data_IF_163153930903
#
_entry.id   IF_163153930903
#
_cell.length_a   1.000
_cell.length_b   1.000
_cell.length_c   1.000
_cell.angle_alpha   90.00
_cell.angle_beta   90.00
_cell.angle_gamma   90.00
#
_symmetry.space_group_name_H-M   'P 1'
#
loop_
_entity.id
_entity.type
_entity.pdbx_description
1 polymer ?
#
# COMPACT_ATOMS: atom_id res chain seq x y z
N UNK A 1 12.22 1.75 -23.07
CA UNK A 1 11.34 3.02 -24.09
C UNK A 1 10.36 3.66 -23.58
N UNK A 2 9.64 4.62 -24.07
CA UNK A 2 9.37 5.77 -23.75
C UNK A 2 7.77 5.60 -25.29
N UNK A 3 6.72 6.48 -24.47
CA UNK A 3 5.70 6.52 -24.99
C UNK A 3 4.56 5.17 -25.28
N UNK A 4 4.89 4.29 -24.70
CA UNK A 4 3.79 2.60 -24.66
C UNK A 4 2.89 3.14 -24.12
N UNK A 5 1.61 2.44 -24.94
CA UNK A 5 0.49 1.99 -24.14
C UNK A 5 0.35 0.42 -24.28
N UNK A 6 -0.14 -0.28 -23.24
CA UNK A 6 -0.20 -1.78 -22.98
C UNK A 6 -1.97 -1.08 -22.67
N UNK A 7 -2.52 -2.54 -23.88
CA UNK A 7 -4.44 -2.55 -23.64
C UNK A 7 -4.58 -3.64 -23.10
N UNK A 8 -5.26 -3.75 -22.34
CA UNK A 8 -5.89 -5.57 -22.10
C UNK A 8 -7.44 -5.16 -22.60
N UNK A 9 -7.62 -5.52 -23.62
CA UNK A 9 -9.04 -4.86 -23.93
C UNK A 9 -10.37 -5.90 -23.11
N UNK A 10 -11.34 -5.27 -23.07
CA UNK A 10 -12.49 -5.98 -22.36
C UNK A 10 -12.91 -7.44 -22.71
N UNK A 11 -12.81 -8.06 -21.64
CA UNK A 11 -12.85 -9.57 -21.50
C UNK A 11 -11.76 -10.48 -21.75
N UNK A 12 -10.53 -9.72 -22.31
CA UNK A 12 -9.64 -10.42 -21.94
C UNK A 12 -8.92 -10.26 -20.77
N UNK A 13 -8.20 -12.25 -20.73
CA UNK A 13 -7.40 -11.91 -19.48
C UNK A 13 -5.85 -12.13 -19.69
N UNK A 14 -4.96 -11.52 -18.46
CA UNK A 14 -3.51 -11.35 -18.88
C UNK A 14 -3.26 -12.63 -17.71
N UNK A 15 -3.12 -14.13 -17.72
CA UNK A 15 -3.14 -14.76 -16.45
C UNK A 15 -1.57 -14.78 -16.12
N UNK A 16 -1.13 -15.14 -15.30
CA UNK A 16 0.45 -15.57 -14.66
C UNK A 16 0.37 -16.87 -14.15
N UNK A 17 1.73 -17.18 -14.55
CA UNK A 17 1.76 -18.72 -14.88
C UNK A 17 1.94 -19.26 -13.58
N UNK A 18 1.30 -20.45 -13.20
CA UNK A 18 1.30 -21.74 -11.76
C UNK A 18 2.92 -22.19 -11.43
N UNK A 19 3.55 -21.65 -12.72
CA UNK A 19 5.07 -22.43 -12.47
C UNK A 19 6.02 -21.11 -12.71
N UNK A 20 6.47 -21.44 -10.75
CA UNK A 20 8.26 -20.63 -11.12
C UNK A 20 9.24 -20.38 -12.28
N UNK A 21 9.30 -21.23 -12.58
CA UNK A 21 10.06 -22.19 -13.80
C UNK A 21 10.01 -20.43 -14.80
N UNK A 22 9.07 -20.13 -15.35
CA UNK A 22 8.32 -19.20 -16.24
C UNK A 22 8.42 -17.96 -15.71
N UNK A 23 8.77 -17.75 -14.29
CA UNK A 23 8.93 -16.01 -13.60
C UNK A 23 10.56 -15.38 -13.95
N UNK A 24 11.52 -14.80 -14.76
CA UNK A 24 12.50 -14.31 -14.58
C UNK A 24 12.68 -13.84 -13.28
N UNK A 25 13.86 -13.93 -12.74
CA UNK A 25 14.27 -13.50 -11.33
C UNK A 25 15.14 -12.41 -11.90
N UNK A 26 14.80 -11.30 -10.88
CA UNK A 26 15.67 -9.99 -11.03
C UNK A 26 16.22 -9.35 -9.93
N UNK A 27 17.30 -8.61 -10.22
CA UNK A 27 18.09 -8.03 -8.96
C UNK A 27 16.93 -6.89 -7.92
N UNK A 28 16.99 -7.17 -6.90
CA UNK A 28 15.79 -6.11 -6.00
C UNK A 28 16.46 -4.87 -5.87
N UNK A 29 15.18 -4.10 -5.75
CA UNK A 29 15.52 -2.55 -5.50
C UNK A 29 16.94 -2.65 -4.48
N UNK A 30 17.15 -1.16 -5.29
CA UNK A 30 18.47 -0.89 -4.06
C UNK A 30 18.19 -0.58 -2.71
N UNK A 31 16.99 -0.11 -3.07
CA UNK A 31 16.28 0.44 -1.26
C UNK A 31 15.15 -0.66 -0.61
N UNK A 32 15.43 -1.85 -0.98
CA UNK A 32 15.26 -2.80 -0.08
C UNK A 32 16.13 -3.94 -0.20
N UNK A 33 17.20 -4.02 -0.96
CA UNK A 33 18.46 -4.88 -1.08
C UNK A 33 17.95 -6.51 -1.23
N UNK A 34 16.80 -6.83 -1.27
CA UNK A 34 16.28 -8.33 -1.37
C UNK A 34 14.67 -8.45 -0.67
N UNK A 35 14.22 -8.76 -1.42
CA UNK A 35 12.65 -8.91 -1.15
C UNK A 35 11.71 -7.82 -0.15
N UNK A 36 10.28 -7.82 0.04
CA UNK A 36 9.75 -6.74 0.94
C UNK A 36 9.82 -7.46 2.23
N UNK A 37 10.64 -8.81 2.59
CA UNK A 37 10.76 -9.25 3.49
C UNK A 37 12.33 -9.20 4.28
N UNK A 38 12.18 -8.65 5.46
CA UNK A 38 13.32 -7.78 6.29
C UNK A 38 14.24 -9.60 6.64
N UNK A 39 14.19 -10.78 6.04
CA UNK A 39 14.91 -11.90 6.15
C UNK A 39 15.68 -12.62 5.12
N UNK A 40 15.61 -11.70 3.76
CA UNK A 40 15.96 -11.64 2.38
C UNK A 40 16.82 -11.16 2.11
N UNK A 41 16.96 -10.39 2.52
CA UNK A 41 18.92 -9.19 2.09
C UNK A 41 19.60 -9.99 1.39
N UNK A 42 19.55 -9.34 -0.36
CA UNK A 42 20.61 -10.16 -1.28
C UNK A 42 19.75 -11.19 -1.70
N UNK A 43 18.80 -11.59 -1.75
CA UNK A 43 17.89 -12.71 -2.57
C UNK A 43 17.32 -12.17 -4.02
N UNK A 44 17.44 -12.56 -5.11
CA UNK A 44 16.89 -12.23 -6.26
C UNK A 44 15.51 -12.51 -6.03
N UNK A 45 14.87 -11.65 -6.60
CA UNK A 45 12.86 -12.06 -6.62
C UNK A 45 12.41 -12.12 -7.93
N UNK A 46 11.08 -12.74 -8.07
CA UNK A 46 10.64 -12.85 -9.34
C UNK A 46 9.93 -11.68 -10.01
N UNK A 47 10.36 -11.59 -11.09
CA UNK A 47 9.98 -10.62 -11.60
C UNK A 47 8.39 -10.42 -11.58
N UNK A 48 7.61 -9.32 -11.88
CA UNK A 48 6.37 -9.25 -11.99
C UNK A 48 5.68 -9.38 -13.16
N UNK A 49 4.50 -9.71 -13.00
CA UNK A 49 3.83 -10.62 -14.82
C UNK A 49 3.75 -9.36 -15.76
N UNK A 50 3.35 -8.30 -14.92
CA UNK A 50 3.53 -6.91 -15.88
C UNK A 50 5.01 -5.70 -15.26
N UNK A 51 5.80 -5.78 -15.65
CA UNK A 51 7.04 -5.66 -15.24
C UNK A 51 7.32 -4.01 -16.34
N UNK A 52 8.31 -2.93 -15.88
CA UNK A 52 8.69 -2.29 -16.59
C UNK A 52 9.46 -1.04 -16.06
N UNK A 53 10.39 -0.74 -16.45
CA UNK A 53 12.05 -0.30 -15.76
C UNK A 53 12.27 1.02 -16.57
N UNK A 54 12.28 2.55 -16.05
CA UNK A 54 13.04 3.19 -16.88
C UNK A 54 12.75 3.77 -17.96
N UNK A 55 10.74 3.89 -17.89
CA UNK A 55 10.47 4.34 -18.83
C UNK A 55 9.82 5.56 -18.56
N UNK A 56 9.17 6.40 -19.86
CA UNK A 56 8.17 7.60 -19.36
C UNK A 56 6.87 7.58 -20.58
N UNK A 57 6.13 8.35 -20.28
CA UNK A 57 4.99 8.09 -20.85
C UNK A 57 4.22 6.93 -20.87
N UNK A 58 3.75 5.87 -19.84
CA UNK A 58 3.89 4.67 -19.80
C UNK A 58 1.91 4.54 -19.73
N UNK A 59 0.85 4.14 -20.26
CA UNK A 59 -0.45 4.26 -19.94
C UNK A 59 -0.60 2.00 -20.03
N UNK A 60 -1.04 2.11 -19.18
CA UNK A 60 -1.91 0.91 -19.31
C UNK A 60 -3.75 0.95 -18.85
N UNK A 61 -4.01 0.16 -19.63
CA UNK A 61 -5.54 0.64 -19.77
C UNK A 61 -6.01 -0.81 -20.46
N UNK A 62 -7.54 -0.28 -20.35
CA UNK A 62 -8.54 -1.06 -21.86
C UNK A 62 -9.84 -1.97 -21.21
N UNK A 63 -9.93 -2.28 -20.07
CA UNK A 63 -11.33 -3.07 -19.12
C UNK A 63 -10.44 -4.38 -19.23
N UNK A 64 -10.00 -5.07 -18.92
CA UNK A 64 -9.64 -6.30 -19.24
C UNK A 64 -9.18 -6.71 -18.02
N UNK A 65 -9.07 -8.01 -17.44
CA UNK A 65 -8.35 -8.39 -16.38
C UNK A 65 -6.69 -9.07 -16.20
N UNK A 66 -6.15 -8.48 -15.50
CA UNK A 66 -4.34 -9.45 -14.78
C UNK A 66 -4.62 -9.93 -13.94
N UNK A 67 -4.69 -11.04 -13.91
CA UNK A 67 -4.88 -11.75 -13.07
C UNK A 67 -3.43 -12.83 -12.65
N UNK A 68 -3.07 -12.36 -11.47
CA UNK A 68 -1.82 -13.49 -10.77
C UNK A 68 -1.81 -14.69 -10.51
N UNK A 69 -3.06 -15.53 -10.90
CA UNK A 69 -3.22 -16.89 -10.13
C UNK A 69 -2.39 -16.79 -8.63
N UNK A 70 -2.58 -16.10 -7.74
CA UNK A 70 -1.86 -16.26 -6.72
C UNK A 70 -1.82 -16.77 -5.88
N UNK A 71 -3.22 -17.92 -6.30
CA UNK A 71 -3.30 -18.91 -5.32
C UNK A 71 -2.36 -20.31 -5.05
N UNK A 72 -1.61 -20.45 -6.19
CA UNK A 72 -0.20 -21.36 -6.15
C UNK A 72 0.90 -20.62 -5.50
N UNK A 73 0.75 -19.68 -5.52
CA UNK A 73 2.17 -19.18 -4.43
C UNK A 73 1.85 -18.45 -3.33
N UNK A 74 0.44 -18.36 -2.57
CA UNK A 74 0.32 -17.74 -1.11
C UNK A 74 0.50 -19.27 -0.08
N UNK A 75 0.58 -20.51 -0.81
CA UNK A 75 1.34 -21.68 0.13
C UNK A 75 2.90 -21.27 1.00
N UNK A 76 3.15 -20.64 0.43
CA UNK A 76 4.87 -20.19 0.32
C UNK A 76 5.27 -19.11 1.75
N UNK A 77 4.16 -19.27 2.34
CA UNK A 77 3.84 -17.84 3.39
C UNK A 77 3.18 -18.70 4.88
N UNK A 78 2.80 -19.90 4.16
CA UNK A 78 1.58 -20.44 5.54
C UNK A 78 2.88 -21.25 6.41
N UNK A 79 3.27 -20.99 7.64
CA UNK A 79 4.17 -20.54 8.89
C UNK A 79 5.06 -22.26 8.63
N UNK A 80 5.28 -23.01 8.15
CA UNK A 80 6.14 -24.39 8.40
C UNK A 80 6.92 -24.80 6.56
N UNK A 81 6.53 -24.09 6.02
CA UNK A 81 7.74 -24.31 4.95
C UNK A 81 8.68 -23.12 4.10
N UNK A 82 8.95 -22.25 5.06
CA UNK A 82 10.44 -22.20 4.74
C UNK A 82 11.60 -22.55 4.84
N UNK A 83 11.55 -23.61 5.44
CA UNK A 83 12.50 -24.58 5.65
C UNK A 83 12.35 -25.62 4.83
N UNK A 84 11.39 -25.72 3.68
CA UNK A 84 11.24 -26.64 2.95
C UNK A 84 10.95 -25.86 0.90
N UNK A 85 12.01 -24.56 1.10
CA UNK A 85 11.48 -23.72 -0.06
C UNK A 85 11.89 -25.14 -1.60
N UNK A 86 10.70 -25.39 -1.89
CA UNK A 86 10.22 -25.40 -2.94
C UNK A 86 9.41 -25.23 -4.57
N UNK A 87 9.73 -25.22 -5.29
CA UNK A 87 8.91 -24.54 -6.53
C UNK A 87 7.22 -24.73 -5.56
N UNK A 88 6.60 -23.89 -5.75
CA UNK A 88 7.24 -22.06 -6.60
C UNK A 88 7.49 -21.06 -5.64
N UNK A 89 8.11 -21.40 -4.57
CA UNK A 89 8.36 -21.21 -3.07
C UNK A 89 9.91 -20.84 -3.16
N UNK A 90 10.83 -21.89 -3.88
CA UNK A 90 12.27 -21.83 -3.95
C UNK A 90 12.64 -22.15 -5.04
N UNK A 91 14.28 -21.98 -5.15
CA UNK A 91 14.67 -22.78 -6.86
C UNK A 91 15.03 -24.25 -6.06
N UNK A 92 15.51 -24.56 -7.55
CA UNK A 92 15.85 -26.10 -6.84
C UNK A 92 17.08 -26.32 -5.98
N UNK A 93 17.79 -25.14 -5.49
CA UNK A 93 18.69 -25.13 -4.50
C UNK A 93 18.43 -25.00 -3.17
N UNK A 94 17.28 -24.71 -2.82
CA UNK A 94 16.29 -24.54 -1.81
C UNK A 94 16.36 -22.76 -1.39
N UNK A 95 16.44 -22.02 -2.10
CA UNK A 95 17.09 -20.88 -1.84
C UNK A 95 15.73 -20.00 -2.29
N UNK A 96 14.95 -19.61 -1.47
CA UNK A 96 14.13 -18.81 -1.79
C UNK A 96 13.85 -17.77 -2.41
N UNK A 97 13.34 -17.13 -2.90
CA UNK A 97 12.69 -15.93 -3.96
C UNK A 97 11.32 -15.18 -3.44
N UNK A 98 11.02 -14.16 -3.24
CA UNK A 98 10.27 -13.24 -2.75
C UNK A 98 8.83 -13.48 -4.03
N UNK A 99 7.97 -13.66 -3.69
CA UNK A 99 6.67 -14.01 -4.89
C UNK A 99 6.53 -12.83 -6.00
N UNK A 100 6.22 -13.00 -6.96
CA UNK A 100 6.54 -12.17 -7.86
C UNK A 100 5.20 -11.11 -7.24
N UNK A 101 5.30 -9.64 -7.85
CA UNK A 101 4.30 -9.06 -7.86
C UNK A 101 2.94 -8.97 -8.74
N UNK A 102 1.94 -8.07 -9.30
CA UNK A 102 1.19 -8.67 -10.41
C UNK A 102 1.49 -7.54 -11.53
N UNK A 103 1.86 -5.69 -10.98
CA UNK A 103 1.98 -4.85 -11.90
C UNK A 103 3.15 -4.42 -11.04
N UNK A 104 4.64 -4.30 -11.37
CA UNK A 104 5.45 -3.60 -10.85
C UNK A 104 5.88 -2.11 -11.89
N UNK A 105 6.09 -0.95 -11.46
CA UNK A 105 7.26 -0.22 -12.54
C UNK A 105 7.67 0.72 -11.84
N UNK A 106 8.84 0.72 -12.56
CA UNK A 106 10.78 0.74 -11.62
C UNK A 106 10.50 2.36 -12.37
N UNK A 107 11.34 3.15 -11.44
CA UNK A 107 12.28 4.55 -11.92
C UNK A 107 11.69 4.96 -13.29
N UNK A 108 10.32 5.06 -13.16
CA UNK A 108 9.95 5.91 -14.67
C UNK A 108 9.11 6.93 -14.36
N UNK A 109 8.74 8.09 -15.37
CA UNK A 109 7.88 9.08 -15.30
C UNK A 109 6.95 9.16 -16.18
N UNK A 110 5.80 9.68 -15.53
CA UNK A 110 4.33 10.36 -16.59
C UNK A 110 3.26 8.84 -16.91
N UNK A 111 3.54 8.03 -16.10
CA UNK A 111 2.81 6.66 -15.50
C UNK A 111 1.10 6.90 -15.65
N UNK A 112 0.52 6.10 -16.23
CA UNK A 112 -0.99 6.16 -16.00
C UNK A 112 -1.43 4.81 -16.11
N UNK A 113 -2.34 4.18 -15.19
CA UNK A 113 -3.05 2.84 -14.81
C UNK A 113 -4.28 3.37 -14.61
N UNK A 114 -5.27 2.42 -16.02
CA UNK A 114 -6.73 3.16 -15.93
C UNK A 114 -7.64 1.71 -16.24
N UNK A 115 -8.75 1.90 -15.60
CA UNK A 115 -10.10 1.01 -16.35
C UNK A 115 -9.46 -0.43 -16.45
N UNK A 116 -9.29 -0.98 -15.37
CA UNK A 116 -8.70 -2.32 -15.61
C UNK A 116 -9.05 -3.15 -13.95
N UNK A 117 -8.93 -4.49 -14.53
CA UNK A 117 -9.36 -5.38 -13.07
C UNK A 117 -7.94 -6.30 -12.79
N UNK A 118 -7.38 -5.63 -11.66
CA UNK A 118 -6.62 -6.20 -11.25
C UNK A 118 -6.46 -7.53 -10.14
N UNK A 119 -6.08 -8.56 -10.30
CA UNK A 119 -6.92 -9.36 -9.11
C UNK A 119 -5.59 -10.90 -9.00
N UNK A 120 -5.98 -11.52 -7.73
CA UNK A 120 -5.14 -12.27 -7.47
C UNK A 120 -3.86 -12.40 -7.55
N UNK A 121 -3.17 -11.53 -6.69
CA UNK A 121 -1.66 -11.29 -7.02
C UNK A 121 -1.23 -12.30 -6.11
N UNK A 122 0.20 -12.82 -6.28
CA UNK A 122 1.25 -13.34 -5.53
C UNK A 122 1.52 -12.94 -4.46
N UNK A 123 2.06 -11.76 -4.50
CA UNK A 123 2.31 -10.73 -3.86
C UNK A 123 1.53 -9.34 -3.49
N UNK A 124 1.79 -7.85 -3.51
CA UNK A 124 1.83 -6.69 -3.55
C UNK A 124 1.19 -6.54 -5.47
N UNK A 125 -0.08 -6.14 -5.57
CA UNK A 125 -1.19 -5.90 -6.40
C UNK A 125 -0.33 -4.81 -7.64
N UNK A 126 -0.18 -3.95 -7.18
CA UNK A 126 0.41 -2.66 -7.90
C UNK A 126 1.17 -1.76 -7.32
N UNK A 127 2.48 -2.17 -7.74
CA UNK A 127 3.66 -1.89 -7.29
C UNK A 127 4.13 -0.33 -7.52
N UNK A 128 4.09 0.64 -7.96
CA UNK A 128 4.93 2.01 -8.52
C UNK A 128 6.06 2.43 -7.52
N UNK A 129 7.28 1.42 -7.92
CA UNK A 129 8.33 1.72 -7.40
C UNK A 129 9.50 3.27 -7.39
N UNK A 130 9.68 4.73 -7.15
CA UNK A 130 10.59 5.38 -7.83
C UNK A 130 9.78 6.58 -9.13
N UNK A 131 8.78 6.14 -8.87
CA UNK A 131 7.89 6.94 -9.95
C UNK A 131 7.33 8.49 -9.64
N UNK A 132 7.84 9.30 -10.27
CA UNK A 132 7.46 10.89 -10.92
C UNK A 132 6.07 10.67 -11.92
N UNK A 133 5.43 11.45 -11.57
CA UNK A 133 3.77 11.71 -12.14
C UNK A 133 3.51 10.41 -12.32
N UNK A 134 2.12 9.94 -11.76
CA UNK A 134 1.50 9.06 -11.41
C UNK A 134 0.06 9.05 -11.45
N UNK A 135 -1.08 8.83 -12.42
CA UNK A 135 -2.55 8.08 -11.97
C UNK A 135 -2.50 7.12 -11.99
N UNK A 136 -3.34 6.50 -10.87
CA UNK A 136 -4.21 5.16 -11.02
C UNK A 136 -5.52 5.73 -10.51
N UNK A 137 -6.23 5.16 -11.65
CA UNK A 137 -7.87 5.70 -11.54
C UNK A 137 -8.73 4.87 -11.82
N UNK A 138 -10.29 4.49 -11.71
CA UNK A 138 -11.11 3.85 -11.72
C UNK A 138 -10.70 2.56 -12.76
N UNK A 139 -9.82 1.53 -11.62
CA UNK A 139 -9.09 0.05 -11.08
C UNK A 139 -10.09 -0.79 -10.35
N UNK A 140 -10.35 -1.71 -10.60
CA UNK A 140 -10.83 -2.52 -9.85
C UNK A 140 -9.86 -3.30 -9.20
N UNK A 141 -9.74 -3.69 -7.82
CA UNK A 141 -8.00 -4.17 -7.36
C UNK A 141 -8.72 -5.23 -6.22
N UNK A 142 -8.11 -6.44 -6.26
CA UNK A 142 -9.05 -7.28 -5.38
C UNK A 142 -8.19 -8.63 -5.35
N UNK A 143 -8.09 -9.42 -4.06
CA UNK A 143 -7.81 -10.84 -3.54
C UNK A 143 -8.56 -11.36 -2.81
N UNK A 144 -8.49 -12.19 -1.98
CA UNK A 144 -9.25 -12.88 -1.04
C UNK A 144 -8.78 -12.16 -0.09
N UNK A 145 -9.51 -12.15 1.31
CA UNK A 145 -9.12 -11.19 2.33
C UNK A 145 -8.09 -12.30 3.18
N UNK A 146 -7.81 -13.29 3.27
CA UNK A 146 -7.03 -14.51 4.28
C UNK A 146 -5.46 -14.32 2.85
N UNK A 147 -5.51 -14.20 1.69
CA UNK A 147 -4.20 -14.07 0.65
C UNK A 147 -3.20 -12.99 1.49
N UNK A 148 -2.32 -14.04 1.78
CA UNK A 148 -1.19 -13.07 2.15
C UNK A 148 -0.13 -11.71 1.34
N UNK A 149 0.16 -10.59 2.20
CA UNK A 149 1.06 -9.53 1.16
C UNK A 149 0.32 -9.18 0.40
N UNK A 150 -1.34 -9.24 -0.39
CA UNK A 150 -1.51 -8.87 -1.42
C UNK A 150 -2.14 -7.41 -1.19
N UNK A 151 -0.92 -6.47 -0.52
CA UNK A 151 -1.06 -4.95 -1.15
C UNK A 151 -1.73 -4.90 -2.38
N UNK A 152 -2.93 -3.48 -2.14
CA UNK A 152 -3.62 -3.51 -2.92
C UNK A 152 -2.66 -2.15 -4.08
N UNK A 153 -2.34 -0.75 -3.97
CA UNK A 153 -1.76 -0.28 -4.48
C UNK A 153 -1.04 0.40 -3.32
N UNK A 154 0.38 0.46 -3.88
CA UNK A 154 1.37 0.49 -3.44
C UNK A 154 2.14 1.82 -4.34
N UNK A 155 2.46 2.67 -3.21
CA UNK A 155 3.54 3.48 -3.88
C UNK A 155 4.52 3.68 -2.60
N UNK A 156 5.74 3.51 -3.89
CA UNK A 156 6.81 3.63 -3.05
C UNK A 156 8.37 4.84 -3.56
N UNK A 157 8.79 5.40 -2.71
CA UNK A 157 9.59 6.30 -2.93
C UNK A 157 9.13 7.08 -4.55
N UNK A 158 7.74 7.15 -4.62
CA UNK A 158 6.97 8.14 -5.41
C UNK A 158 6.72 9.33 -5.22
N UNK A 159 6.58 10.09 -6.38
CA UNK A 159 6.36 11.66 -6.29
C UNK A 159 5.26 12.03 -7.76
N UNK A 160 4.30 12.90 -6.78
CA UNK A 160 3.66 14.00 -7.90
C UNK A 160 2.66 12.31 -8.10
N UNK A 161 1.24 12.36 -7.57
CA UNK A 161 0.81 10.84 -7.39
C UNK A 161 -0.40 11.37 -7.25
N UNK A 162 -1.84 10.91 -8.18
CA UNK A 162 -3.08 11.07 -7.87
C UNK A 162 -3.56 9.19 -7.70
N UNK A 163 -3.96 8.74 -7.07
CA UNK A 163 -4.86 7.78 -7.18
C UNK A 163 -6.33 7.99 -6.64
N UNK A 164 -7.21 7.65 -7.57
CA UNK A 164 -8.65 8.57 -7.53
C UNK A 164 -9.25 6.98 -8.17
N UNK A 165 -11.16 7.36 -7.82
CA UNK A 165 -12.13 6.28 -7.80
C UNK A 165 -11.84 4.77 -7.99
N UNK A 166 -11.12 4.45 -7.37
CA UNK A 166 -10.85 2.62 -7.13
C UNK A 166 -11.21 2.54 -5.99
N UNK A 167 -11.32 0.88 -6.52
CA UNK A 167 -12.16 0.09 -6.19
C UNK A 167 -11.35 -1.10 -5.48
N UNK A 168 -10.77 -1.07 -4.32
CA UNK A 168 -9.75 -2.35 -3.42
C UNK A 168 -10.16 -3.22 -2.74
N UNK A 169 -10.09 -4.38 -2.15
CA UNK A 169 -10.81 -5.30 -1.86
C UNK A 169 -9.48 -6.20 -1.55
N UNK A 170 -8.37 -6.72 -0.64
CA UNK A 170 -7.58 -7.36 -0.81
C UNK A 170 -7.13 -7.74 0.56
N UNK A 171 -5.82 -8.72 0.72
CA UNK A 171 -5.90 -9.62 1.93
C UNK A 171 -4.62 -8.67 2.84
N UNK A 172 -4.27 -7.54 2.28
CA UNK A 172 -3.16 -6.67 3.20
C UNK A 172 -3.36 -5.32 3.05
N UNK A 173 -2.93 -4.49 3.33
CA UNK A 173 -2.46 -2.80 2.87
C UNK A 173 -3.13 -2.48 1.64
N UNK A 174 -4.57 -1.97 1.59
CA UNK A 174 -5.15 -1.78 0.55
C UNK A 174 -4.91 -0.60 -0.53
N UNK A 175 -4.18 0.76 0.23
CA UNK A 175 -3.70 1.59 -0.33
C UNK A 175 -2.71 2.35 0.60
N UNK A 176 -1.29 1.97 -0.10
CA UNK A 176 -0.35 1.87 0.76
C UNK A 176 0.81 3.15 0.28
N UNK A 177 1.52 3.69 1.06
CA UNK A 177 2.43 4.56 0.41
C UNK A 177 3.81 3.90 1.42
N UNK A 178 4.96 3.53 0.93
CA UNK A 178 6.02 3.52 1.20
C UNK A 178 7.00 4.00 0.68
N UNK A 179 8.49 3.94 1.20
CA UNK A 179 10.10 4.66 0.62
C UNK A 179 11.06 3.70 1.38
N UNK A 180 10.78 2.22 0.81
CA UNK A 180 12.07 1.49 1.37
C UNK A 180 11.99 1.40 2.77
N UNK A 181 13.03 0.33 2.74
CA UNK A 181 13.54 0.03 3.95
C UNK A 181 14.90 -0.33 5.13
N UNK A 182 14.56 0.35 6.18
CA UNK A 182 15.86 0.47 6.73
C UNK A 182 17.02 1.24 6.28
N UNK A 183 18.38 0.43 6.25
CA UNK A 183 19.48 1.14 6.11
C UNK A 183 19.52 2.12 4.54
N UNK A 184 19.27 0.64 3.62
CA UNK A 184 18.83 0.84 2.77
C UNK A 184 17.79 1.55 1.70
N UNK A 185 16.51 1.72 2.37
CA UNK A 185 15.91 2.89 2.23
C UNK A 185 15.97 4.47 2.68
N UNK A 186 17.06 4.09 3.43
CA UNK A 186 17.71 5.65 3.93
C UNK A 186 19.24 6.20 3.15
N UNK A 187 19.52 4.58 2.47
CA UNK A 187 20.34 5.43 1.39
C UNK A 187 20.26 5.41 -0.16
N UNK A 188 19.58 4.85 -0.59
CA UNK A 188 18.73 4.79 -2.25
C UNK A 188 17.63 4.97 -2.07
N UNK A 189 16.95 5.05 -0.99
CA UNK A 189 15.38 5.40 -1.47
C UNK A 189 14.90 7.23 -1.79
N UNK A 190 14.08 7.22 -2.21
CA UNK A 190 13.60 8.70 -1.94
C UNK A 190 12.23 8.60 -1.46
N UNK A 191 12.12 10.15 -0.42
CA UNK A 191 10.97 9.99 -0.28
C UNK A 191 9.80 10.15 -1.21
N UNK A 192 8.60 9.06 -0.49
CA UNK A 192 7.16 9.32 -1.11
C UNK A 192 6.56 10.94 -0.74
N UNK A 193 6.19 11.51 -1.97
CA UNK A 193 5.49 12.99 -1.61
C UNK A 193 5.01 13.36 -2.57
N UNK A 194 3.69 14.61 -2.35
CA UNK A 194 3.24 15.20 -3.15
C UNK A 194 2.19 14.25 -3.72
N UNK A 195 1.07 13.34 -2.93
CA UNK A 195 0.52 12.31 -3.25
C UNK A 195 -0.99 12.69 -2.74
N UNK A 196 -2.11 12.39 -3.64
CA UNK A 196 -3.63 12.58 -3.17
C UNK A 196 -4.32 11.37 -3.27
N UNK A 197 -5.09 10.74 -2.55
CA UNK A 197 -5.57 9.35 -2.56
C UNK A 197 -7.02 10.09 -2.24
N UNK A 198 -8.12 9.96 -3.35
CA UNK A 198 -9.49 10.67 -3.56
C UNK A 198 -10.53 9.80 -4.25
N UNK A 199 -11.76 9.74 -3.44
CA UNK A 199 -12.96 9.03 -3.70
C UNK A 199 -12.74 7.29 -4.47
N UNK A 200 -11.75 6.42 -3.36
CA UNK A 200 -11.10 4.96 -3.62
C UNK A 200 -12.53 4.26 -2.16
N UNK A 201 -13.22 3.51 -2.65
CA UNK A 201 -13.81 2.17 -1.94
C UNK A 201 -12.80 1.15 -1.59
N UNK A 202 -12.91 1.04 -0.23
CA UNK A 202 -12.28 -0.13 0.21
C UNK A 202 -13.07 -0.80 0.88
N UNK A 203 -12.87 -2.19 0.60
CA UNK A 203 -13.57 -2.99 1.04
C UNK A 203 -12.65 -3.96 2.02
N UNK A 204 -12.19 -5.19 1.76
CA UNK A 204 -11.43 -6.35 2.94
C UNK A 204 -9.76 -5.77 2.52
N UNK A 205 -9.05 -6.00 3.12
CA UNK A 205 -7.43 -5.40 4.04
C UNK A 205 -7.35 -4.71 5.38
N UNK A 206 -6.09 -3.88 5.35
CA UNK A 206 -5.70 -3.30 6.11
C UNK A 206 -5.97 -1.71 6.30
N UNK A 207 -7.25 -0.78 5.23
CA UNK A 207 -7.40 -0.12 5.20
C UNK A 207 -6.32 0.79 4.02
N UNK A 208 -6.31 2.25 5.03
CA UNK A 208 -5.26 2.98 3.88
C UNK A 208 -4.30 3.26 5.17
N UNK A 209 -2.76 2.88 4.56
CA UNK A 209 -1.61 2.55 5.36
C UNK A 209 -0.24 3.54 4.88
N UNK A 210 0.34 4.45 5.61
CA UNK A 210 1.58 4.58 5.52
C UNK A 210 2.58 3.28 6.22
N UNK A 211 3.41 3.19 5.41
CA UNK A 211 4.54 2.25 6.55
C UNK A 211 4.62 0.71 6.16
N UNK A 212 5.22 -0.03 6.91
CA UNK A 212 6.23 0.09 7.70
C UNK A 212 7.57 0.39 7.00
N UNK A 213 7.52 0.43 6.04
CA UNK A 213 8.53 0.68 4.69
C UNK A 213 8.78 2.32 4.39
N UNK A 214 9.30 3.03 5.46
CA UNK A 214 8.74 4.79 5.33
C UNK A 214 10.67 5.53 5.71
N UNK A 215 11.54 4.60 5.54
CA UNK A 215 12.67 5.27 5.51
C UNK A 215 13.53 5.94 4.72
N UNK A 216 13.37 6.69 3.47
CA UNK A 216 13.58 7.41 3.05
C UNK A 216 12.57 8.62 3.20
N UNK A 217 11.14 8.42 3.93
CA UNK A 217 10.43 9.85 4.42
C UNK A 217 9.36 9.51 3.34
N UNK A 218 8.38 10.09 4.29
CA UNK A 218 7.36 10.76 3.18
C UNK A 218 6.90 11.66 3.71
N UNK A 219 6.09 13.04 2.93
CA UNK A 219 5.54 13.90 3.34
C UNK A 219 4.61 14.45 2.22
N UNK A 220 3.87 15.54 2.67
CA UNK A 220 2.57 16.08 1.88
C UNK A 220 1.55 14.82 1.57
N UNK A 221 0.74 14.03 1.60
CA UNK A 221 0.54 12.87 1.46
C UNK A 221 -0.99 13.40 1.70
N UNK A 222 -2.21 13.57 1.33
CA UNK A 222 -3.79 13.75 1.57
C UNK A 222 -4.30 12.10 0.92
N UNK A 223 -5.23 11.83 1.69
CA UNK A 223 -6.57 10.79 2.31
C UNK A 223 -8.04 11.53 1.64
N UNK A 224 -8.43 11.60 0.75
CA UNK A 224 -9.75 12.59 1.02
C UNK A 224 -10.93 11.60 0.13
N UNK A 225 -11.78 11.86 0.99
CA UNK A 225 -12.87 11.21 0.65
C UNK A 225 -13.26 9.62 -0.03
N UNK A 226 -12.78 9.11 1.34
CA UNK A 226 -12.73 7.87 1.15
C UNK A 226 -13.35 6.91 2.06
N UNK A 227 -14.43 5.42 1.44
CA UNK A 227 -15.28 5.11 2.05
C UNK A 227 -14.35 3.61 2.40
N UNK A 228 -14.40 3.00 3.33
CA UNK A 228 -14.43 1.55 3.92
C UNK A 228 -15.12 0.61 4.39
N UNK A 229 -15.40 -0.58 4.19
CA UNK A 229 -17.07 -1.72 4.84
C UNK A 229 -15.99 -2.51 4.49
N UNK A 230 -16.13 -3.45 5.87
CA UNK A 230 -15.56 -4.41 6.00
C UNK A 230 -13.73 -4.58 6.26
N UNK A 231 -13.17 -3.91 6.65
CA UNK A 231 -11.77 -3.26 6.47
C UNK A 231 -11.13 -3.60 7.76
N UNK A 232 -10.41 -4.72 8.18
CA UNK A 232 -9.68 -4.85 9.50
C UNK A 232 -9.20 -3.77 10.02
N UNK A 233 -8.10 -2.73 9.71
CA UNK A 233 -7.72 -2.06 9.97
C UNK A 233 -8.38 -0.33 9.47
N UNK A 234 -8.63 0.49 10.04
CA UNK A 234 -9.18 1.84 8.81
C UNK A 234 -8.17 2.27 8.49
N UNK A 235 -7.63 3.65 9.36
CA UNK A 235 -6.70 4.79 9.33
C UNK A 235 -5.00 4.00 9.56
N UNK A 236 -3.95 3.87 8.99
CA UNK A 236 -2.76 2.92 9.65
C UNK A 236 -1.64 3.71 9.29
N UNK A 237 -0.72 3.86 10.37
CA UNK A 237 0.64 4.81 10.17
C UNK A 237 1.31 3.91 11.23
N UNK A 238 2.35 3.08 10.68
CA UNK A 238 3.11 1.67 10.72
C UNK A 238 4.69 2.19 10.96
N UNK A 239 5.35 2.18 11.87
CA UNK A 239 6.33 2.18 11.67
C UNK A 239 7.47 1.53 12.72
N UNK A 240 9.18 1.18 13.36
CA UNK A 240 9.57 0.33 14.12
C UNK A 240 10.82 1.23 14.04
N UNK A 241 11.46 0.79 15.27
CA UNK A 241 13.26 1.07 15.21
C UNK A 241 13.94 0.68 14.52
N UNK A 242 14.73 0.82 13.83
CA UNK A 242 15.68 0.44 12.52
C UNK A 242 15.57 1.02 11.12
N UNK A 243 13.71 1.56 11.24
CA UNK A 243 13.38 1.87 10.09
C UNK A 243 14.32 3.37 9.40
N UNK A 244 13.96 4.24 10.45
CA UNK A 244 14.29 5.85 10.67
C UNK A 244 13.21 6.18 9.89
N UNK A 245 13.84 7.44 9.00
CA UNK A 245 12.51 8.44 8.21
C UNK A 245 11.65 8.89 8.93
N UNK A 246 11.27 9.94 8.33
CA UNK A 246 9.83 10.88 9.21
C UNK A 246 8.70 11.07 7.93
N UNK A 247 7.68 10.57 8.57
CA UNK A 247 6.54 11.14 7.89
C UNK A 247 6.00 12.25 8.71
N UNK A 248 5.80 13.19 7.53
CA UNK A 248 5.10 14.80 8.28
C UNK A 248 4.32 14.97 6.88
N UNK A 249 3.55 15.89 7.39
CA UNK A 249 1.68 16.66 6.70
C UNK A 249 1.23 15.77 5.98
N UNK A 250 0.90 14.78 6.59
CA UNK A 250 -0.28 13.82 6.36
C UNK A 250 -1.82 14.38 6.62
N UNK A 251 -2.54 14.52 5.80
CA UNK A 251 -4.10 14.99 5.77
C UNK A 251 -4.67 13.54 5.63
N UNK A 252 -5.98 13.10 6.54
CA UNK A 252 -6.74 12.06 6.43
C UNK A 252 -8.42 12.85 6.50
N UNK A 253 -9.08 13.27 5.52
CA UNK A 253 -9.85 14.14 5.10
C UNK A 253 -11.35 13.73 4.88
N UNK A 254 -12.28 13.34 5.19
CA UNK A 254 -13.55 13.29 4.86
C UNK A 254 -13.81 11.98 4.27
N UNK A 255 -13.28 10.50 5.67
CA UNK A 255 -13.02 8.93 5.63
C UNK A 255 -14.25 8.74 6.65
N UNK A 256 -14.97 7.72 5.53
CA UNK A 256 -15.75 7.38 6.31
C UNK A 256 -15.31 5.66 6.45
N UNK A 257 -15.69 5.07 7.75
CA UNK A 257 -15.46 3.78 7.91
C UNK A 257 -16.47 3.31 8.33
N UNK A 258 -17.43 2.31 7.77
CA UNK A 258 -18.78 1.77 7.72
C UNK A 258 -18.62 0.64 8.80
N UNK A 259 -17.64 -0.72 9.10
CA UNK A 259 -17.01 -1.58 9.59
C UNK A 259 -15.65 -1.71 9.62
N UNK A 260 -15.08 -1.94 10.81
CA UNK A 260 -13.76 -1.95 11.00
C UNK A 260 -13.84 -2.88 11.97
N UNK A 261 -12.73 -3.99 11.53
CA UNK A 261 -13.14 -5.34 12.51
C UNK A 261 -11.74 -5.42 13.72
N UNK A 262 -10.44 -4.21 13.59
CA UNK A 262 -9.49 -4.01 14.52
C UNK A 262 -9.69 -2.71 15.08
N UNK A 263 -9.04 -1.77 14.61
CA UNK A 263 -8.70 -0.51 14.87
C UNK A 263 -9.38 0.77 14.01
N UNK A 264 -10.08 1.27 14.19
CA UNK A 264 -10.58 2.30 13.23
C UNK A 264 -9.35 3.54 12.57
N UNK A 265 -8.78 3.73 13.61
CA UNK A 265 -7.18 4.70 13.86
C UNK A 265 -6.17 4.03 14.09
N UNK A 266 -5.27 3.34 13.73
CA UNK A 266 -3.95 2.78 14.46
C UNK A 266 -2.59 4.32 13.44
N UNK A 267 -1.95 4.43 14.94
CA UNK A 267 -0.44 5.29 14.74
C UNK A 267 0.51 4.85 15.66
N UNK A 268 1.45 4.05 15.14
CA UNK A 268 1.92 3.16 16.12
C UNK A 268 3.48 3.50 15.13
N UNK A 269 4.95 3.57 16.45
CA UNK A 269 6.33 3.60 15.82
C UNK A 269 6.88 2.68 16.62
N UNK A 270 6.12 1.61 17.39
CA UNK A 270 6.35 0.15 17.76
C UNK A 270 5.71 -1.14 17.18
N UNK A 271 5.67 -0.81 15.74
CA UNK A 271 5.05 -1.82 14.98
C UNK A 271 5.38 -3.23 15.09
N UNK A 272 6.56 -3.87 15.08
CA UNK A 272 6.65 -5.36 15.37
C UNK A 272 7.28 -5.30 17.12
N UNK A 273 6.63 -4.49 18.20
CA UNK A 273 6.75 -4.89 19.31
C UNK A 273 7.21 -6.10 20.55
N UNK A 274 6.81 -7.62 19.51
CA UNK A 274 7.26 -8.94 19.55
C UNK A 274 8.04 -9.75 18.71
N UNK A 275 8.39 -8.59 17.66
CA UNK A 275 9.31 -9.67 16.23
C UNK A 275 10.48 -9.42 16.81
N UNK A 276 11.50 -10.24 16.28
CA UNK A 276 12.78 -9.85 16.67
C UNK A 276 13.67 -8.07 16.37
N UNK A 277 14.30 -7.91 16.99
CA UNK A 277 14.85 -6.62 17.39
C UNK A 277 15.42 -6.19 15.52
N UNK A 278 14.89 -5.37 14.67
CA UNK A 278 15.70 -4.89 13.61
C UNK A 278 16.81 -5.38 13.46
N UNK A 279 17.38 -6.44 12.66
CA UNK A 279 18.91 -6.46 12.26
C UNK A 279 19.65 -5.11 11.64
N UNK A 280 19.14 -4.23 11.33
CA UNK A 280 19.99 -2.80 11.28
C UNK A 280 20.67 -2.33 12.79
N UNK A 281 21.79 -3.10 13.05
CA UNK A 281 22.56 -2.66 14.30
C UNK A 281 23.02 -1.32 14.45
N UNK A 282 22.58 -0.46 13.56
CA UNK A 282 22.60 1.06 13.74
C UNK A 282 21.70 1.79 14.35
N UNK A 283 21.31 1.34 15.32
CA UNK A 283 20.47 1.73 16.83
C UNK A 283 21.24 3.09 17.08
N UNK A 284 21.05 4.20 16.14
CA UNK A 284 21.52 5.15 16.23
C UNK A 284 20.32 6.07 15.92
N UNK A 285 19.99 7.67 16.59
CA UNK A 285 18.93 8.22 16.17
C UNK A 285 18.55 8.28 14.83
N UNK A 286 19.21 8.18 13.92
CA UNK A 286 19.04 8.65 12.46
C UNK A 286 18.10 7.44 12.15
N UNK A 287 18.09 6.14 12.93
CA UNK A 287 17.33 4.60 12.44
C UNK A 287 16.18 4.70 13.74
N UNK A 288 15.19 5.59 14.24
CA UNK A 288 14.40 5.92 14.52
C UNK A 288 13.60 6.45 13.88
N UNK A 289 12.39 6.13 13.58
CA UNK A 289 11.55 6.73 13.02
C UNK A 289 10.49 7.68 13.46
N UNK A 290 10.07 9.00 12.70
CA UNK A 290 9.33 9.80 13.47
C UNK A 290 8.23 10.17 12.64
N UNK A 291 6.66 10.24 13.31
CA UNK A 291 5.57 11.26 12.75
C UNK A 291 5.45 12.07 13.33
N UNK A 292 5.02 13.27 12.78
CA UNK A 292 4.56 14.42 13.09
C UNK A 292 3.64 15.16 12.60
N UNK A 293 2.46 16.81 12.27
CA UNK A 293 1.76 17.00 11.49
C UNK A 293 1.35 16.23 10.49
N UNK A 294 0.29 15.53 11.38
CA UNK A 294 -0.54 14.64 11.00
C UNK A 294 -2.27 14.99 11.61
N UNK A 295 -3.00 15.08 10.30
CA UNK A 295 -4.50 15.95 11.02
C UNK A 295 -5.36 14.43 10.09
N UNK A 296 -6.40 14.55 11.13
CA UNK A 296 -7.91 13.51 10.90
C UNK A 296 -8.57 14.65 11.25
N UNK A 297 -9.51 14.92 9.69
CA UNK A 297 -10.64 15.73 9.31
C UNK A 297 -11.80 15.23 8.94
N UNK A 298 -12.91 15.63 9.87
CA UNK A 298 -14.35 15.12 9.55
C UNK A 298 -14.31 13.39 9.15
N UNK A 299 -13.83 12.91 10.03
CA UNK A 299 -13.81 11.17 10.29
C UNK A 299 -14.82 10.30 10.95
N UNK A 300 -15.31 9.60 10.06
CA UNK A 300 -16.50 8.70 11.05
C UNK A 300 -16.04 7.05 10.84
N UNK A 301 -16.05 6.63 11.85
CA UNK A 301 -16.02 5.18 12.23
C UNK A 301 -17.51 4.67 12.84
N UNK A 302 -18.44 4.09 11.86
CA UNK A 302 -19.91 3.89 12.11
C UNK A 302 -19.72 2.43 13.48
N UNK A 303 -18.98 1.53 13.12
CA UNK A 303 -18.62 0.13 13.29
C UNK A 303 -17.26 -0.06 13.58
N UNK A 304 -16.39 -0.38 15.29
CA UNK A 304 -15.04 -1.21 14.48
C UNK A 304 -15.06 -1.60 16.34
N UNK A 305 -13.93 -2.36 16.24
CA UNK A 305 -13.16 -3.38 17.05
C UNK A 305 -12.32 -2.47 18.40
N UNK A 306 -11.86 -1.45 18.08
CA UNK A 306 -11.07 -0.38 19.01
C UNK A 306 -11.76 0.77 17.72
N UNK A 307 -11.30 2.26 19.04
CA UNK A 307 -11.40 3.30 18.57
C UNK A 307 -10.07 3.76 17.95
N UNK A 308 -9.48 3.38 18.76
CA UNK A 308 -8.07 4.03 18.82
C UNK A 308 -6.71 3.46 18.87
N UNK A 309 -5.40 3.18 18.45
CA UNK A 309 -4.07 2.65 19.21
C UNK A 309 -3.03 3.80 18.61
N UNK A 310 -2.85 4.66 19.88
CA UNK A 310 -1.32 5.88 19.10
C UNK A 310 -0.52 4.91 20.01
N UNK A 311 0.86 4.78 19.33
CA UNK A 311 1.59 4.04 20.47
C UNK A 311 2.99 4.70 19.96
N UNK A 312 3.25 5.98 20.51
CA UNK A 312 5.08 6.53 20.36
C UNK A 312 5.77 5.70 20.80
N UNK A 313 7.06 6.07 20.62
CA UNK A 313 8.53 5.51 21.21
C UNK A 313 8.80 6.38 22.40
N UNK A 314 9.54 5.83 23.42
CA UNK A 314 9.74 7.46 24.90
C UNK A 314 10.44 7.57 24.21
N UNK A 315 11.80 7.59 23.53
CA UNK A 315 12.66 8.11 22.76
C UNK A 315 12.13 9.11 21.66
N UNK A 316 11.23 8.91 21.14
CA UNK A 316 10.47 9.41 20.24
C UNK A 316 8.92 9.49 20.02
N UNK A 317 8.69 10.74 20.44
CA UNK A 317 7.11 10.83 20.50
C UNK A 317 6.43 10.77 19.44
N UNK A 318 5.51 10.54 19.50
CA UNK A 318 4.22 10.97 17.82
C UNK A 318 4.04 12.78 18.43
N UNK A 319 4.26 13.41 17.93
CA UNK A 319 4.09 15.24 17.47
C UNK A 319 3.43 15.92 16.57
N UNK A 320 2.12 16.50 16.98
CA UNK A 320 1.12 17.64 16.30
C UNK A 320 0.49 16.70 15.60
N UNK A 321 -0.33 15.76 16.16
CA UNK A 321 -1.58 15.01 15.81
C UNK A 321 -2.73 15.79 16.18
N UNK A 322 -3.62 15.96 14.84
CA UNK A 322 -4.97 16.68 15.37
C UNK A 322 -6.02 15.98 14.85
N UNK A 323 -6.88 16.14 15.13
CA UNK A 323 -8.69 15.27 15.68
C UNK A 323 -9.34 16.31 15.20
N UNK A 324 -9.58 16.50 14.15
CA UNK A 324 -10.91 18.18 13.92
C UNK A 324 -11.92 16.82 13.69
N UNK A 325 -13.45 17.18 14.29
CA UNK A 325 -15.05 16.51 13.83
C UNK A 325 -14.12 14.97 13.80
N UNK A 326 -13.89 13.93 14.50
CA UNK A 326 -13.39 12.48 14.74
C UNK A 326 -14.73 11.76 15.55
N UNK A 327 -15.44 11.54 14.81
CA UNK A 327 -16.69 10.29 15.56
C UNK A 327 -16.30 9.41 15.39
N UNK A 328 -16.32 8.44 16.58
CA UNK A 328 -16.41 6.80 16.58
C UNK A 328 -18.05 6.54 17.18
N UNK A 329 -18.33 5.87 16.56
CA UNK A 329 -20.35 4.96 16.68
C UNK A 329 -19.52 4.51 17.79
N UNK A 330 -21.00 4.38 18.63
CA UNK A 330 -21.85 3.95 20.12
C UNK A 330 -21.59 2.36 20.13
N UNK A 331 -21.13 1.25 19.39
CA UNK A 331 -20.21 0.30 19.31
C UNK A 331 -19.31 0.13 18.82
N UNK A 332 -18.35 1.03 18.94
CA UNK A 332 -17.01 1.11 18.55
C UNK A 332 -15.96 0.86 20.10
N UNK A 333 -15.31 0.26 19.88
CA UNK A 333 -14.94 -0.26 21.19
C UNK A 333 -13.88 0.69 21.89
N UNK A 334 -13.70 0.47 23.11
CA UNK A 334 -12.24 1.70 23.95
C UNK A 334 -10.92 1.55 23.30
N UNK A 335 -10.62 2.79 23.18
CA UNK A 335 -9.30 2.79 22.79
C UNK A 335 -8.30 1.54 22.92
N UNK A 336 -7.52 0.81 22.24
CA UNK A 336 -6.25 -0.35 23.05
C UNK A 336 -5.26 0.39 23.68
N UNK A 337 -4.57 1.90 23.65
CA UNK A 337 -3.86 2.57 24.29
C UNK A 337 -3.32 3.79 23.08
N UNK A 338 -2.73 4.60 24.30
CA UNK A 338 -2.37 5.97 24.12
C UNK A 338 -1.07 6.30 24.67
N UNK A 339 -0.16 6.40 24.27
CA UNK A 339 1.07 6.68 24.67
C UNK A 339 2.23 7.16 24.00
N UNK A 340 3.40 8.07 24.28
CA UNK A 340 4.21 8.82 23.79
C UNK A 340 3.49 9.46 22.44
N UNK A 341 2.37 10.35 22.40
CA UNK A 341 1.92 11.02 21.89
C UNK A 341 1.59 12.35 22.25
N UNK A 342 1.67 13.48 21.22
CA UNK A 342 1.37 14.69 21.71
C UNK A 342 0.32 15.14 20.57
N UNK A 343 -1.26 14.75 20.84
CA UNK A 343 -2.48 14.98 20.26
C UNK A 343 -3.15 15.85 20.64
N UNK A 344 -4.31 16.86 19.52
CA UNK A 344 -5.29 17.62 19.95
C UNK A 344 -6.66 17.17 20.07
N UNK A 345 -7.22 17.80 20.09
CA UNK A 345 -8.86 17.30 19.79
C UNK A 345 -9.97 18.42 19.84
N UNK A 346 -10.58 18.62 18.77
CA UNK A 346 -11.43 20.10 18.80
C UNK A 346 -12.44 19.57 19.71
N UNK A 347 -13.94 20.15 19.89
CA UNK A 347 -15.11 20.24 20.24
C UNK A 347 -15.67 19.17 20.04
N UNK A 348 -15.56 18.74 18.74
CA UNK A 348 -16.87 17.65 18.28
C UNK A 348 -16.01 16.37 17.80
N UNK A 349 -14.70 16.14 18.51
CA UNK A 349 -13.96 14.82 18.55
C UNK A 349 -15.11 13.87 19.56
N UNK A 350 -15.31 12.87 19.40
CA UNK A 350 -15.97 12.14 20.84
C UNK A 350 -15.60 10.15 20.29
N UNK A 351 -15.03 9.87 20.90
CA UNK A 351 -13.93 10.27 22.17
C UNK A 351 -12.89 10.79 21.99
N UNK A 352 -12.96 11.89 22.23
CA UNK A 352 -10.70 12.47 22.35
C UNK A 352 -10.16 11.19 23.12
N UNK A 353 -8.89 10.68 22.29
CA UNK A 353 -7.81 9.72 22.85
C UNK A 353 -7.34 10.09 24.15
N UNK A 354 -7.39 9.30 25.15
CA UNK A 354 -7.04 9.44 26.30
C UNK A 354 -5.48 10.28 26.48
N UNK A 355 -4.66 10.40 25.84
CA UNK A 355 -3.47 11.37 25.72
C UNK A 355 -3.62 12.46 25.37
N UNK A 356 -4.70 12.88 24.35
CA UNK A 356 -5.04 14.14 23.67
C UNK A 356 -5.54 15.05 24.89
N UNK A 357 -4.75 16.37 24.51
CA UNK A 357 -5.58 17.37 24.81
C UNK A 357 -6.72 18.03 23.98
N UNK A 358 -8.02 18.25 24.89
CA UNK A 358 -8.78 19.34 24.16
C UNK A 358 -8.41 20.59 23.86
N UNK A 359 -8.93 20.92 22.67
CA UNK A 359 -8.61 22.64 21.76
C UNK A 359 -9.89 22.80 21.54
N UNK A 360 -10.28 23.68 22.34
CA UNK A 360 -12.20 24.13 21.43
C UNK A 360 -11.81 25.76 20.46
N UNK A 361 -10.56 25.54 20.38
CA UNK A 361 -10.11 27.04 19.18
C UNK A 361 -10.23 26.02 17.82
N UNK A 362 -9.58 24.91 18.05
CA UNK A 362 -9.74 24.22 16.38
C UNK A 362 -11.00 24.38 15.97
N UNK A 363 -11.57 24.86 14.83
CA UNK A 363 -12.32 24.77 14.77
C UNK A 363 -13.04 23.91 13.17
N UNK A 364 -13.91 22.68 13.29
CA UNK A 364 -13.92 22.10 12.51
C UNK A 364 -14.44 22.52 10.96
N UNK A 365 -13.56 22.34 9.85
CA UNK A 365 -13.86 22.80 8.60
C UNK A 365 -15.03 22.45 7.76
N UNK A 366 -16.40 22.47 7.75
CA UNK A 366 -17.21 22.51 6.62
C UNK A 366 -17.68 20.91 7.31
N UNK A 367 -19.13 21.10 7.23
CA UNK A 367 -20.51 19.85 7.43
C UNK A 367 -20.14 18.91 5.99
N UNK A 368 -20.02 17.49 6.65
CA UNK A 368 -19.75 16.42 5.23
C UNK A 368 -20.90 15.71 5.85
N UNK A 369 -21.21 14.68 4.83
CA UNK A 369 -21.92 14.10 4.36
C UNK A 369 -21.46 12.85 3.54
N UNK A 370 -21.65 11.21 4.10
CA UNK A 370 -20.95 10.33 3.13
C UNK A 370 -22.55 10.61 1.70
N UNK A 371 -21.91 10.86 0.89
CA UNK A 371 -22.22 10.35 -0.68
C UNK A 371 -22.04 8.37 -0.42
N UNK A 372 -23.21 8.35 -0.54
CA UNK A 372 -23.27 6.71 -1.17
C UNK A 372 -22.49 6.35 -1.74
N UNK A 373 -21.22 5.71 -1.95
CA UNK A 373 -20.14 4.92 -2.95
C UNK A 373 -21.16 4.25 -4.26
N UNK A 374 -20.58 4.28 -5.15
CA UNK A 374 -21.23 3.36 -6.13
C UNK A 374 -20.77 2.17 -6.07
N UNK A 375 -20.85 1.33 -5.88
CA UNK A 375 -20.92 -0.41 -5.47
C UNK A 375 -19.93 -0.53 -7.05
N UNK A 376 -18.81 -0.76 -7.04
CA UNK A 376 -18.06 -1.63 -8.14
C UNK A 376 -18.73 -2.56 -8.84
N UNK A 377 -18.99 -2.43 -10.44
CA UNK A 377 -19.26 -3.90 -10.94
C UNK A 377 -19.13 -5.04 -10.71
N UNK A 378 -20.01 -5.75 -9.94
CA UNK A 378 -20.04 -7.40 -9.63
C UNK A 378 -19.77 -8.05 -11.12
N UNK A 379 -18.19 -8.50 -11.07
CA UNK A 379 -17.68 -9.45 -11.76
C UNK A 379 -18.56 -10.64 -12.16
N UNK A 380 -19.02 -10.79 -13.35
CA UNK A 380 -19.26 -12.70 -13.85
C UNK A 380 -18.48 -12.83 -14.55
N UNK A 381 -18.18 -14.47 -14.50
CA UNK A 381 -17.11 -15.09 -14.69
C UNK A 381 -17.34 -15.23 -16.03
N UNK A 382 -16.25 -14.57 -16.90
CA UNK A 382 -16.15 -15.52 -18.56
C UNK A 382 -15.12 -15.83 -18.51
N UNK A 383 -14.96 -17.19 -19.03
CA UNK A 383 -13.32 -17.57 -19.35
C UNK A 383 -13.48 -17.04 -21.36
N UNK A 384 -12.51 -16.02 -21.43
CA UNK A 384 -12.39 -15.81 -22.90
C UNK A 384 -11.05 -15.89 -23.90
N UNK A 385 -10.75 -16.22 -24.74
CA UNK A 385 -9.10 -15.94 -24.62
C UNK A 385 -8.47 -14.74 -25.07
N UNK A 386 -7.31 -14.53 -24.25
CA UNK A 386 -7.07 -13.29 -24.52
C UNK A 386 -6.50 -12.91 -25.79
N UNK A 387 -6.11 -11.72 -25.93
CA UNK A 387 -5.34 -11.33 -27.40
C UNK A 387 -4.83 -9.58 -27.00
N UNK A 388 -3.39 -9.48 -26.74
CA UNK A 388 -2.97 -8.26 -26.23
C UNK A 388 -2.93 -7.81 -27.21
N UNK A 389 -2.83 -6.51 -27.31
CA UNK A 389 -2.80 -5.30 -28.26
C UNK A 389 -1.56 -4.10 -27.63
N UNK A 390 -0.07 -4.43 -28.38
CA UNK A 390 0.89 -3.58 -27.42
C UNK A 390 0.85 -2.48 -29.24
N UNK A 391 0.30 -1.01 -29.03
CA UNK A 391 0.25 -0.15 -30.14
C UNK A 391 1.47 0.67 -29.20
N UNK A 392 2.24 0.75 -30.27
CA UNK A 392 3.73 1.87 -30.47
C UNK A 392 4.20 2.59 -31.04
N UNK A 393 4.37 3.12 -31.79
CA UNK A 393 5.50 4.52 -32.69
C UNK A 393 6.45 3.27 -33.09
N UNK A 394 6.72 2.31 -34.17
CA UNK A 394 7.79 2.40 -34.31
C UNK A 394 9.12 3.41 -34.46
N UNK A 395 9.96 3.22 -33.83
CA UNK A 395 11.20 3.61 -33.77
C UNK A 395 12.34 2.59 -33.87
N UNK A 396 13.40 2.57 -34.77
CA UNK A 396 14.50 1.40 -35.20
C UNK A 396 14.75 0.55 -34.73
N UNK A 397 13.73 -0.45 -34.96
CA UNK A 397 14.55 -1.87 -35.74
C UNK A 397 14.76 -2.49 -34.54
N UNK A 398 14.02 -2.62 -33.28
CA UNK A 398 14.02 -3.52 -31.90
C UNK A 398 12.81 -3.68 -30.97
N UNK A 399 11.85 -4.33 -31.07
CA UNK A 399 11.01 -4.27 -30.57
C UNK A 399 10.87 -4.29 -28.91
N UNK A 400 10.22 -3.78 -27.86
CA UNK A 400 10.34 -3.18 -26.83
C UNK A 400 9.67 -4.81 -26.88
N UNK A 401 10.88 -4.92 -25.46
CA UNK A 401 10.62 -6.74 -24.47
C UNK A 401 9.56 -6.04 -23.93
N UNK A 402 8.42 -6.75 -24.31
CA UNK A 402 7.49 -7.28 -23.16
C UNK A 402 7.30 -9.05 -22.81
N UNK A 403 8.65 -8.64 -21.28
CA UNK A 403 8.50 -10.48 -20.97
C UNK A 403 7.35 -10.44 -20.46
N UNK A 404 6.47 -11.49 -20.95
CA UNK A 404 5.50 -12.41 -20.33
C UNK A 404 6.47 -13.86 -19.96
N UNK A 405 5.85 -14.23 -19.28
CA UNK A 405 6.67 -15.43 -18.39
C UNK A 405 5.93 -16.79 -18.83
#
# INVERSE_FOLDING_TARGET
SSNLIMVVEAGATVLGSPYSDNWPLIEPLPWYGGGSDQQQQGTREYQALVYADGVSNLTITGGGVIDGNGHTWWGCLRKDDWANASPPCGDDHGVYHSRPHLVMVVRSSDVKMTDLTARDSPNWTLHFAGVNGLLVANNSVHSPSDAPNTDGINLDCTQDAVVEDNYVAVGDDALCVKSGINHLGRTFGQPSRNIVFRRNTIGTGHGITIGSEMSAGVSNVTFEDIIMDQTNVGIRLKSQRGRGGVVHDVTYRNVHMQSINEECVQVTLNYDANGPPSTDTQTNATATPAFQNIAFENVLCEHGGKSYFLDGLPEQAIHHLSLINVTMGGDVGTEKGCQHTACTCDALTAPCPSCCTKDNQLLATREWSPSAGRRGPSAQYVEAQASIRVSGSAWNGRAPEVYMP
#
